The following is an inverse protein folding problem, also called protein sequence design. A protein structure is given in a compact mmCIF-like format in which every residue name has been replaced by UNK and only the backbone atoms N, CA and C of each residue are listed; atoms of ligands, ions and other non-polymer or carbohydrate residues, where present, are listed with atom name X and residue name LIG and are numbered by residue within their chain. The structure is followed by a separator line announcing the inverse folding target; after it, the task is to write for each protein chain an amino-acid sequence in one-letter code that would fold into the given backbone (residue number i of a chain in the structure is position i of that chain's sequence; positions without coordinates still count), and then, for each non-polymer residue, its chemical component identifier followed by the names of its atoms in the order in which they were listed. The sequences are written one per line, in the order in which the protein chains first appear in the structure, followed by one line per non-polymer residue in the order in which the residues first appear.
data_IF_476001921115
#
_entry.id   IF_476001921115
#
_cell.length_a   1.000
_cell.length_b   1.000
_cell.length_c   1.000
_cell.angle_alpha   90.00
_cell.angle_beta   90.00
_cell.angle_gamma   90.00
#
_symmetry.space_group_name_H-M   'P 1'
#
loop_
_entity.id
_entity.type
_entity.pdbx_description
1 polymer ?
#
# COMPACT_ATOMS: atom_id res chain seq x y z
N UNK A 1 -18.91 7.66 -22.01
CA UNK A 1 -19.35 8.56 -20.82
C UNK A 1 -17.56 8.70 -20.32
N UNK A 2 -16.90 10.19 -20.38
CA UNK A 2 -16.23 10.36 -19.53
C UNK A 2 -16.22 10.10 -18.52
N UNK A 3 -15.25 9.00 -18.03
CA UNK A 3 -14.96 8.93 -16.29
C UNK A 3 -13.63 10.12 -16.23
N UNK A 4 -14.67 11.06 -15.71
CA UNK A 4 -13.53 12.15 -14.66
C UNK A 4 -13.35 11.22 -13.53
N UNK A 5 -11.97 10.92 -13.74
CA UNK A 5 -11.24 9.98 -12.38
C UNK A 5 -11.20 11.14 -11.91
N UNK A 6 -12.86 11.06 -10.63
CA UNK A 6 -12.88 11.71 -9.84
C UNK A 6 -11.19 12.26 -9.07
N UNK A 7 -11.01 13.99 -8.66
CA UNK A 7 -9.73 14.23 -8.07
C UNK A 7 -9.67 13.65 -7.18
N UNK A 8 -10.90 13.03 -6.33
CA UNK A 8 -10.97 12.94 -4.69
C UNK A 8 -10.61 11.39 -4.56
N UNK A 9 -10.60 10.32 -5.80
CA UNK A 9 -9.77 9.07 -5.49
C UNK A 9 -8.40 9.38 -6.12
N UNK A 10 -8.00 10.23 -6.19
CA UNK A 10 -6.36 10.38 -5.90
C UNK A 10 -5.91 10.90 -4.29
N UNK A 11 -6.65 11.85 -4.27
CA UNK A 11 -6.43 12.31 -3.03
C UNK A 11 -6.86 11.58 -2.04
N UNK A 12 -7.32 10.76 -1.45
CA UNK A 12 -7.52 9.75 -0.89
C UNK A 12 -6.67 8.37 -1.08
N UNK A 13 -6.07 8.28 -2.21
CA UNK A 13 -5.12 6.97 -2.61
C UNK A 13 -3.68 7.28 -1.86
N UNK A 14 -3.35 8.90 -2.45
CA UNK A 14 -2.62 9.13 -1.74
C UNK A 14 -2.24 9.53 -0.35
N UNK A 15 -3.55 10.06 0.27
CA UNK A 15 -3.28 10.47 1.86
C UNK A 15 -3.41 8.65 2.44
N UNK A 16 -4.34 8.38 2.07
CA UNK A 16 -4.24 6.73 2.29
C UNK A 16 -2.50 6.07 2.66
N UNK A 17 -1.89 6.29 1.50
CA UNK A 17 -0.60 5.81 1.39
C UNK A 17 0.64 6.65 2.84
N UNK A 18 0.60 7.92 2.86
CA UNK A 18 1.13 8.89 3.42
C UNK A 18 0.75 8.25 4.58
N UNK A 19 -0.76 8.23 5.24
CA UNK A 19 -0.81 8.13 6.90
C UNK A 19 -0.49 6.46 6.72
N UNK A 20 -0.46 5.76 6.24
CA UNK A 20 0.20 4.23 6.21
C UNK A 20 1.64 4.00 6.84
N UNK A 21 2.21 4.81 5.95
CA UNK A 21 3.74 5.31 5.76
C UNK A 21 4.43 5.61 7.26
N UNK A 22 3.39 6.80 7.74
CA UNK A 22 3.79 7.84 8.82
C UNK A 22 3.18 6.55 10.16
N UNK A 23 2.29 5.45 10.09
CA UNK A 23 1.93 4.81 11.05
C UNK A 23 3.09 3.63 11.18
N UNK A 24 3.64 3.70 9.98
CA UNK A 24 5.00 2.25 10.37
C UNK A 24 6.11 3.34 11.73
N UNK A 25 6.07 4.56 11.42
CA UNK A 25 7.05 5.38 12.66
C UNK A 25 6.53 5.83 13.40
N UNK A 26 5.37 6.00 13.50
CA UNK A 26 4.56 6.52 14.93
C UNK A 26 4.00 5.12 15.74
N UNK A 27 3.67 4.20 15.35
CA UNK A 27 3.82 3.19 15.85
C UNK A 27 4.36 1.97 15.23
N UNK A 28 5.64 1.56 15.62
CA UNK A 28 6.18 0.57 14.67
C UNK A 28 6.09 -0.94 15.95
N UNK A 29 5.28 -1.11 17.03
CA UNK A 29 5.38 -2.49 18.01
C UNK A 29 4.50 -3.18 17.02
N UNK A 30 3.43 -2.81 16.67
CA UNK A 30 2.55 -3.76 16.21
C UNK A 30 2.84 -4.47 15.00
N UNK A 31 3.75 -3.93 14.05
CA UNK A 31 4.23 -4.27 13.03
C UNK A 31 5.58 -5.39 12.86
N UNK A 32 6.65 -5.04 14.01
CA UNK A 32 7.47 -5.38 14.12
C UNK A 32 7.08 -6.70 14.70
N UNK A 33 5.97 -7.09 15.71
CA UNK A 33 5.74 -8.17 16.05
C UNK A 33 5.09 -9.14 15.15
N UNK A 34 5.12 -8.41 14.09
CA UNK A 34 4.06 -9.39 12.87
C UNK A 34 4.49 -9.88 11.91
N UNK A 35 6.23 -9.05 11.92
CA UNK A 35 7.13 -9.73 10.78
C UNK A 35 7.48 -11.17 10.77
N UNK A 36 7.26 -11.82 9.70
CA UNK A 36 7.88 -13.31 9.57
C UNK A 36 9.47 -13.47 10.01
N UNK A 37 9.37 -14.50 11.14
CA UNK A 37 10.73 -14.84 11.44
C UNK A 37 12.03 -14.93 10.79
N UNK A 38 11.55 -15.44 9.03
CA UNK A 38 12.64 -15.96 8.22
C UNK A 38 13.31 -14.22 7.72
N UNK A 39 12.64 -12.82 8.03
CA UNK A 39 13.05 -11.82 7.76
C UNK A 39 13.92 -11.39 8.08
N UNK A 40 14.82 -10.84 7.30
CA UNK A 40 16.48 -9.99 8.28
C UNK A 40 15.71 -8.68 8.36
N UNK A 41 16.71 -8.15 9.60
CA UNK A 41 16.86 -6.85 9.75
C UNK A 41 14.89 -6.16 10.30
N UNK A 42 14.37 -6.38 10.62
CA UNK A 42 12.80 -6.36 10.20
C UNK A 42 12.33 -4.63 10.58
N UNK A 43 13.20 -4.20 11.95
CA UNK A 43 13.11 -2.77 11.98
C UNK A 43 13.83 -1.83 10.69
N UNK A 44 14.50 -2.23 9.87
CA UNK A 44 15.26 -1.68 8.49
C UNK A 44 14.16 -1.82 7.63
N UNK A 45 13.37 -3.10 7.57
CA UNK A 45 12.61 -3.54 6.47
C UNK A 45 11.36 -2.44 6.79
N UNK A 46 10.82 -2.63 8.12
CA UNK A 46 9.29 -1.30 8.60
C UNK A 46 9.61 0.01 7.57
N UNK A 47 11.10 0.79 8.34
CA UNK A 47 11.29 1.37 8.62
C UNK A 47 11.56 2.23 6.66
N UNK A 48 12.45 1.25 5.99
CA UNK A 48 12.23 0.76 4.23
C UNK A 48 10.56 1.28 4.11
N UNK A 49 9.95 0.31 4.06
CA UNK A 49 8.65 0.26 3.49
C UNK A 49 7.49 1.75 3.64
N UNK A 50 7.75 1.94 5.32
CA UNK A 50 7.06 3.13 5.56
C UNK A 50 7.59 4.21 4.54
N UNK A 51 8.97 4.11 4.91
CA UNK A 51 9.49 5.72 4.06
C UNK A 51 9.07 5.55 2.55
N UNK A 52 8.40 4.48 1.93
CA UNK A 52 8.72 3.49 0.34
C UNK A 52 6.82 4.46 0.18
N UNK A 53 6.14 4.30 1.27
CA UNK A 53 4.46 4.52 0.96
C UNK A 53 4.66 5.72 1.37
N UNK A 54 5.32 6.39 1.96
CA UNK A 54 5.03 8.23 1.91
C UNK A 54 5.41 8.88 0.94
N UNK A 55 6.37 8.28 0.27
CA UNK A 55 7.11 9.11 -1.37
C UNK A 55 6.28 8.49 -2.11
N UNK A 56 5.69 6.94 -2.42
CA UNK A 56 4.58 6.58 -3.24
C UNK A 56 3.35 7.49 -3.16
N UNK A 57 3.09 7.77 -1.58
CA UNK A 57 1.91 8.56 -1.42
C UNK A 57 1.88 9.82 -2.39
N UNK A 58 2.72 10.69 -1.47
CA UNK A 58 3.32 12.00 -2.54
C UNK A 58 3.18 11.87 -3.69
N UNK A 59 4.09 11.14 -4.46
CA UNK A 59 4.39 10.78 -6.13
C UNK A 59 2.99 10.91 -6.98
N UNK A 60 2.02 10.18 -6.20
CA UNK A 60 0.94 9.70 -6.43
C UNK A 60 0.01 11.48 -7.41
N UNK A 61 0.41 12.64 -6.48
CA UNK A 61 -0.09 13.87 -6.49
C UNK A 61 0.17 14.11 -7.41
N UNK A 62 1.52 14.43 -7.52
CA UNK A 62 2.36 14.75 -9.12
C UNK A 62 2.43 14.05 -10.37
N UNK A 63 2.01 15.10 -11.41
CA UNK A 63 1.76 14.49 -12.34
C UNK A 63 3.16 13.78 -13.20
N UNK A 64 4.03 14.15 -12.94
CA UNK A 64 5.64 14.19 -13.38
C UNK A 64 5.97 13.07 -13.01
N UNK A 65 5.43 12.66 -11.60
CA UNK A 65 6.49 11.24 -10.90
C UNK A 65 5.11 10.23 -10.92
N UNK A 66 3.90 10.47 -10.83
CA UNK A 66 2.52 9.70 -10.61
C UNK A 66 2.59 8.11 -11.63
N UNK A 67 3.31 7.88 -12.84
CA UNK A 67 3.82 6.57 -13.00
C UNK A 67 4.34 6.29 -12.31
N UNK A 68 5.86 6.41 -11.75
CA UNK A 68 6.57 5.69 -11.00
C UNK A 68 5.92 5.62 -10.00
N UNK A 69 5.08 6.35 -9.28
CA UNK A 69 4.78 5.80 -7.75
C UNK A 69 4.12 5.37 -7.82
N UNK A 70 2.99 5.08 -8.75
CA UNK A 70 2.37 3.82 -9.11
C UNK A 70 3.01 2.57 -9.68
N UNK A 71 4.21 2.63 -9.76
CA UNK A 71 4.78 1.51 -10.15
C UNK A 71 5.54 0.68 -9.13
N UNK A 72 5.66 1.85 -7.74
CA UNK A 72 6.72 1.40 -6.82
C UNK A 72 5.61 1.24 -5.86
N UNK A 73 4.60 1.67 -5.88
CA UNK A 73 3.66 1.50 -5.08
C UNK A 73 2.90 -0.01 -5.13
N UNK A 74 2.74 -0.62 -6.37
CA UNK A 74 2.55 -2.20 -6.73
C UNK A 74 3.59 -2.58 -6.03
N UNK A 75 5.05 -2.45 -6.56
CA UNK A 75 6.23 -3.46 -6.26
C UNK A 75 6.10 -3.64 -4.91
N UNK A 76 5.86 -2.41 -4.16
CA UNK A 76 5.56 -2.57 -2.64
C UNK A 76 4.64 -3.53 -1.95
N UNK A 77 3.48 -3.12 -2.31
CA UNK A 77 2.31 -3.96 -2.00
C UNK A 77 2.81 -5.22 -2.48
N UNK A 78 3.54 -6.17 -3.51
CA UNK A 78 3.93 -7.40 -3.59
C UNK A 78 4.82 -7.92 -2.75
N UNK A 79 5.91 -6.93 -2.72
CA UNK A 79 6.92 -7.31 -1.45
C UNK A 79 6.21 -7.69 0.08
N UNK A 80 5.15 -6.63 0.54
CA UNK A 80 5.18 -7.17 1.43
C UNK A 80 3.70 -7.85 1.97
N UNK A 81 3.15 -8.44 0.95
CA UNK A 81 2.03 -9.22 0.39
C UNK A 81 2.62 -10.71 1.53
N UNK A 82 3.79 -11.54 1.30
CA UNK A 82 4.08 -12.63 2.05
C UNK A 82 3.98 -12.29 3.89
N UNK A 83 4.34 -11.05 4.16
CA UNK A 83 4.30 -10.81 5.67
C UNK A 83 2.28 -10.64 6.61
N UNK A 84 1.89 -10.51 5.40
CA UNK A 84 -0.04 -9.99 5.42
C UNK A 84 -0.43 -11.53 5.32
N UNK A 85 0.49 -12.81 4.46
CA UNK A 85 -0.56 -14.16 4.48
C UNK A 85 0.22 -14.56 5.97
N UNK A 86 1.44 -14.12 6.09
CA UNK A 86 1.91 -14.55 7.47
C UNK A 86 1.09 -14.64 8.58
N UNK A 87 0.66 -12.86 8.73
CA UNK A 87 -0.22 -12.77 9.86
C UNK A 87 -1.48 -13.18 9.84
N UNK A 88 -2.02 -13.75 8.16
CA UNK A 88 -3.20 -14.36 8.02
C UNK A 88 -3.34 -15.80 8.98
N UNK A 89 -2.53 -16.60 8.78
CA UNK A 89 -1.74 -17.84 9.08
C UNK A 89 -1.95 -18.03 10.56
N UNK A 90 -1.04 -16.99 10.67
CA UNK A 90 -0.54 -17.15 12.70
C UNK A 90 -0.94 -16.29 13.30
N UNK A 91 -1.70 -15.37 12.96
CA UNK A 91 -2.15 -14.44 14.22
C UNK A 91 -1.49 -13.07 13.79
N UNK A 92 -1.93 -11.73 14.40
CA UNK A 92 -1.14 -10.93 14.85
C UNK A 92 -1.27 -10.21 16.18
N UNK A 93 0.01 -10.69 16.64
CA UNK A 93 0.76 -10.72 18.18
C UNK A 93 0.39 -9.45 18.41
N UNK A 94 0.18 -9.56 19.80
CA UNK A 94 -0.56 -8.12 20.47
C UNK A 94 -1.39 -7.35 19.89
N UNK A 95 -2.34 -7.79 18.42
CA UNK A 95 -3.19 -6.97 18.57
C UNK A 95 -4.35 -8.45 18.11
N UNK A 96 -5.02 -7.75 19.14
CA UNK A 96 -6.74 -8.92 19.36
C UNK A 96 -7.13 -8.51 17.86
N UNK A 97 -7.73 -8.91 17.26
CA UNK A 97 -8.37 -9.16 16.00
C UNK A 97 -8.79 -10.45 15.31
N UNK A 98 -10.54 -10.61 15.15
CA UNK A 98 -10.51 -11.73 14.82
C UNK A 98 -9.90 -12.22 13.67
N UNK A 99 -9.59 -13.16 13.33
CA UNK A 99 -9.07 -14.19 11.81
C UNK A 99 -9.68 -13.47 10.92
N UNK A 100 -11.07 -13.91 10.80
CA UNK A 100 -11.43 -13.00 9.51
C UNK A 100 -11.16 -11.41 8.92
N UNK A 101 -11.12 -10.96 9.82
CA UNK A 101 -9.89 -9.39 9.28
C UNK A 101 -8.86 -9.52 8.75
N UNK A 102 -7.84 -10.41 9.55
CA UNK A 102 -6.68 -10.70 8.76
C UNK A 102 -6.22 -11.12 7.75
N UNK A 103 -7.70 -11.89 7.51
CA UNK A 103 -7.89 -12.73 6.31
C UNK A 103 -8.06 -11.64 4.88
N UNK A 104 -9.12 -11.28 5.61
CA UNK A 104 -9.90 -9.64 4.96
C UNK A 104 -9.07 -8.86 4.13
N UNK A 105 -7.24 -8.98 4.71
CA UNK A 105 -6.51 -7.36 4.69
C UNK A 105 -6.09 -7.73 2.85
N UNK A 106 -6.08 -9.05 2.68
CA UNK A 106 -5.44 -9.83 1.38
C UNK A 106 -5.96 -9.11 0.10
N UNK A 107 -7.25 -9.66 -0.14
CA UNK A 107 -8.25 -9.06 -0.77
C UNK A 107 -8.32 -8.04 -0.84
N UNK A 108 -8.38 -7.07 0.38
CA UNK A 108 -7.87 -5.50 0.42
C UNK A 108 -6.46 -5.21 0.12
N UNK A 109 -5.81 -5.55 0.11
CA UNK A 109 -4.65 -5.65 -0.81
C UNK A 109 -4.49 -5.58 -2.13
N UNK A 110 -5.27 -6.62 -2.92
CA UNK A 110 -5.44 -6.67 -4.52
C UNK A 110 -6.76 -5.43 -5.07
N UNK A 111 -7.58 -4.93 -3.74
CA UNK A 111 -8.31 -3.67 -4.41
C UNK A 111 -6.91 -2.48 -4.34
N UNK A 112 -6.65 -2.27 -3.23
CA UNK A 112 -5.65 -1.23 -3.53
C UNK A 112 -4.40 -1.48 -4.74
N UNK A 113 -4.25 -2.34 -5.00
CA UNK A 113 -3.02 -2.52 -6.56
C UNK A 113 -3.92 -2.35 -7.65
N UNK A 114 -5.26 -2.67 -7.38
CA UNK A 114 -6.05 -2.25 -8.98
C UNK A 114 -6.39 -0.70 -8.40
N UNK A 115 -6.99 -0.01 -7.47
CA UNK A 115 -6.98 1.23 -6.99
C UNK A 115 -5.72 2.53 -8.10
N UNK A 116 -4.50 1.45 -7.58
CA UNK A 116 -3.21 2.03 -7.99
C UNK A 116 -3.13 2.20 -9.50
N UNK A 117 -3.22 0.66 -9.91
CA UNK A 117 -3.17 0.85 -11.36
C UNK A 117 -4.23 1.64 -11.83
N UNK A 118 -5.75 1.88 -11.76
CA UNK A 118 -6.57 2.64 -12.08
C UNK A 118 -6.24 4.26 -12.23
N UNK A 119 -5.74 4.71 -10.96
CA UNK A 119 -4.97 5.92 -10.83
C UNK A 119 -4.03 6.51 -11.58
N UNK A 120 -3.03 5.79 -11.66
CA UNK A 120 -1.74 6.26 -11.83
C UNK A 120 -1.11 5.34 -12.93
N UNK A 121 -1.93 4.06 -13.60
CA UNK A 121 -0.93 3.45 -14.56
C UNK A 121 -1.66 3.43 -15.90
N UNK A 122 -3.42 3.54 -15.81
CA UNK A 122 -4.75 3.23 -16.78
C UNK A 122 -4.46 4.79 -17.67
N UNK A 123 -3.52 4.50 -18.69
CA UNK A 123 -3.89 5.48 -19.78
C UNK A 123 -5.17 5.92 -20.15
N UNK A 124 -5.74 6.93 -20.44
CA UNK A 124 -6.87 7.35 -21.13
C UNK A 124 -6.59 7.12 -22.56
N UNK A 125 -7.24 6.25 -23.01
CA UNK A 125 -6.79 6.63 -24.78
C UNK A 125 -7.47 7.87 -25.01
N UNK A 126 -6.66 8.73 -25.96
CA UNK A 126 -6.87 10.09 -26.59
C UNK A 126 -8.06 9.36 -27.50
N UNK A 127 -9.04 10.48 -27.56
CA UNK A 127 -10.23 10.63 -28.42
C UNK A 127 -8.95 10.58 -29.71
N UNK A 128 -9.30 9.91 -30.67
CA UNK A 128 -9.09 9.55 -32.28
C UNK A 128 -9.67 10.61 -32.81
N UNK A 129 -8.91 11.54 -33.31
CA UNK A 129 -9.56 12.79 -33.77
C UNK A 129 -10.14 11.98 -35.29
#
# INVERSE_FOLDING_TARGET
MRASSLPYGRWLLGLFFIAAGANHFLHPQPYLAMMPPWLPAPGALLAISGLAEILGGLGVFLPATRRLAGWGLLALLVAVFPANVHVALHGWPGVDLPRWVLWARLPFQLLFAWWIWRTCLSRRAAPRR
#
